data_IF_487985257970
#
_entry.id   IF_487985257970
#
_cell.length_a   1.000
_cell.length_b   1.000
_cell.length_c   1.000
_cell.angle_alpha   90.00
_cell.angle_beta   90.00
_cell.angle_gamma   90.00
#
_symmetry.space_group_name_H-M   'P 1'
#
loop_
_entity.id
_entity.type
_entity.pdbx_description
1 polymer ?
#
# COMPACT_ATOMS: atom_id res chain seq x y z
N UNK A 1 -5.09 8.49 26.46
CA UNK A 1 -4.94 7.68 25.00
C UNK A 1 -5.49 8.70 24.23
N UNK A 2 -4.43 9.55 23.55
CA UNK A 2 -4.56 9.99 22.04
C UNK A 2 -5.95 9.46 21.34
N UNK A 3 -7.39 9.25 20.69
CA UNK A 3 -7.65 9.32 20.08
C UNK A 3 -7.73 9.46 18.55
N UNK A 4 -7.33 8.15 17.62
CA UNK A 4 -7.34 8.91 16.15
C UNK A 4 -8.94 9.75 15.92
N UNK A 5 -8.59 10.68 15.36
CA UNK A 5 -9.68 11.38 14.47
C UNK A 5 -10.30 10.41 13.73
N UNK A 6 -12.21 10.58 13.58
CA UNK A 6 -12.76 9.33 13.09
C UNK A 6 -12.89 9.77 11.47
N UNK A 7 -11.94 10.31 10.79
CA UNK A 7 -12.01 10.17 9.19
C UNK A 7 -10.31 10.03 9.01
N UNK A 8 -10.16 8.99 8.01
CA UNK A 8 -9.17 8.60 7.16
C UNK A 8 -8.84 9.37 5.95
N UNK A 9 -8.09 9.76 5.93
CA UNK A 9 -7.48 10.07 4.05
C UNK A 9 -7.04 9.35 3.63
N UNK A 10 -7.27 8.74 2.37
CA UNK A 10 -6.23 8.30 1.45
C UNK A 10 -6.36 9.25 0.46
N UNK A 11 -4.71 9.17 -0.17
CA UNK A 11 -4.54 9.76 -1.28
C UNK A 11 -4.15 8.81 -2.67
N UNK A 12 -5.01 8.87 -3.63
CA UNK A 12 -5.17 8.48 -4.53
C UNK A 12 -4.63 8.81 -6.03
N UNK A 13 -3.99 8.28 -6.47
CA UNK A 13 -3.51 8.57 -8.08
C UNK A 13 -4.27 7.48 -9.39
N UNK A 14 -5.04 6.82 -9.23
CA UNK A 14 -5.94 6.62 -9.81
C UNK A 14 -7.48 5.95 -9.25
N UNK A 15 -8.19 5.95 -10.02
CA UNK A 15 -9.56 5.95 -9.45
C UNK A 15 -10.18 4.50 -9.49
N UNK A 16 -8.76 3.48 -9.91
CA UNK A 16 -9.94 2.13 -9.41
C UNK A 16 -8.53 1.39 -8.35
N UNK A 17 -7.87 2.20 -8.00
CA UNK A 17 -6.86 1.88 -7.06
C UNK A 17 -7.46 3.20 -5.76
N UNK A 18 -8.34 2.48 -5.24
CA UNK A 18 -9.13 2.74 -4.00
C UNK A 18 -8.40 1.81 -3.01
N UNK A 19 -9.27 2.01 -1.50
CA UNK A 19 -9.15 1.36 -0.54
C UNK A 19 -10.03 -0.31 -0.94
N UNK A 20 -10.47 -0.45 -1.61
CA UNK A 20 -11.42 -1.54 -1.97
C UNK A 20 -11.90 -2.10 -0.73
N UNK A 21 -11.90 -3.34 -0.29
CA UNK A 21 -12.46 -3.92 0.72
C UNK A 21 -12.14 -2.88 2.34
N UNK A 22 -11.46 -2.44 1.87
CA UNK A 22 -10.89 -1.85 3.39
C UNK A 22 -11.82 -0.45 3.28
N UNK A 23 -12.34 -0.18 2.83
CA UNK A 23 -13.48 1.36 3.10
C UNK A 23 -14.32 0.52 3.62
N UNK A 24 -14.96 -0.54 3.58
CA UNK A 24 -16.33 -1.34 4.14
C UNK A 24 -15.38 -1.48 5.96
N UNK A 25 -14.61 -2.03 6.13
CA UNK A 25 -13.61 -2.19 7.25
C UNK A 25 -14.00 -1.19 7.96
N UNK A 26 -13.18 0.07 7.69
CA UNK A 26 -13.19 0.94 8.33
C UNK A 26 -15.03 1.88 8.65
N UNK A 27 -15.72 1.72 7.75
CA UNK A 27 -16.72 2.30 8.03
C UNK A 27 -17.26 1.28 8.90
N UNK A 28 -17.34 0.02 9.27
CA UNK A 28 -17.70 -1.06 9.98
C UNK A 28 -17.24 -0.66 11.62
N UNK A 29 -16.20 -0.39 11.45
CA UNK A 29 -14.88 0.46 12.77
C UNK A 29 -15.22 1.74 12.94
N UNK A 30 -16.29 2.70 12.36
CA UNK A 30 -16.78 3.95 12.72
C UNK A 30 -15.66 5.18 11.73
N UNK A 31 -14.97 4.78 11.30
CA UNK A 31 -14.70 5.48 10.85
C UNK A 31 -15.16 6.47 9.20
N UNK A 32 -14.77 7.46 9.01
CA UNK A 32 -15.08 8.18 7.54
C UNK A 32 -13.80 8.21 6.53
N UNK A 33 -14.21 7.50 5.45
CA UNK A 33 -12.82 8.00 4.25
C UNK A 33 -13.42 9.20 3.95
N UNK A 34 -12.30 9.98 3.42
CA UNK A 34 -12.17 11.34 2.23
C UNK A 34 -10.92 11.06 1.70
N UNK A 35 -10.79 10.72 -0.02
CA UNK A 35 -10.06 11.13 -0.73
C UNK A 35 -9.62 12.50 -1.35
N UNK A 36 -8.09 12.27 -1.15
CA UNK A 36 -7.72 13.16 -2.58
C UNK A 36 -6.79 12.65 -3.43
N UNK A 37 -7.47 13.12 -4.63
CA UNK A 37 -6.67 12.82 -6.04
C UNK A 37 -5.10 13.86 -6.05
N UNK A 38 -4.24 12.92 -6.37
CA UNK A 38 -2.95 13.12 -6.08
C UNK A 38 -2.66 14.46 -7.87
N UNK A 39 -1.94 15.35 -7.72
CA UNK A 39 -1.91 16.08 -9.16
C UNK A 39 -3.49 16.72 -9.43
N UNK A 40 -4.59 17.01 -8.31
CA UNK A 40 -5.58 17.65 -8.46
C UNK A 40 -5.56 18.35 -7.17
N UNK A 41 -5.64 17.46 -6.29
CA UNK A 41 -6.12 18.21 -4.95
C UNK A 41 -5.14 18.23 -4.05
N UNK A 42 -5.33 19.54 -3.69
CA UNK A 42 -4.11 20.09 -2.21
C UNK A 42 -3.63 18.91 -1.50
N UNK A 43 -2.38 18.63 -1.65
CA UNK A 43 -2.20 17.20 -1.33
C UNK A 43 -1.99 17.87 0.66
N UNK A 44 -1.42 18.95 1.16
CA UNK A 44 -0.93 19.37 2.05
C UNK A 44 -2.08 19.37 3.25
N UNK A 45 -3.05 19.23 2.97
CA UNK A 45 -4.05 19.30 4.00
C UNK A 45 -4.30 17.65 4.35
N UNK A 46 -3.88 16.71 3.26
CA UNK A 46 -3.97 15.33 3.74
C UNK A 46 -2.63 14.81 4.18
N UNK A 47 -1.45 15.62 4.05
CA UNK A 47 -0.56 14.73 4.73
C UNK A 47 0.42 15.77 5.86
N UNK A 48 -0.51 17.17 6.11
CA UNK A 48 -0.17 17.61 7.59
C UNK A 48 -1.33 16.84 8.44
N UNK A 49 -2.12 16.34 8.19
CA UNK A 49 -3.69 15.80 9.18
C UNK A 49 -2.66 14.99 10.43
N UNK A 50 -3.12 15.20 11.19
CA UNK A 50 -2.94 14.14 12.19
C UNK A 50 -3.42 12.78 12.85
N UNK A 51 -4.80 12.21 12.17
CA UNK A 51 -5.06 10.81 12.17
C UNK A 51 -4.35 10.45 11.19
N UNK A 52 -4.98 9.09 10.66
CA UNK A 52 -4.18 8.13 9.90
C UNK A 52 -4.26 8.75 8.41
N UNK A 53 -3.08 8.88 7.67
CA UNK A 53 -3.06 9.23 6.11
C UNK A 53 -2.76 7.81 5.55
N UNK A 54 -3.56 7.28 4.65
CA UNK A 54 -3.45 6.20 3.21
C UNK A 54 -2.61 7.05 2.27
N UNK A 55 -1.72 6.40 1.49
CA UNK A 55 -1.39 6.91 0.50
C UNK A 55 -0.85 5.52 -0.72
N UNK A 56 -1.69 5.28 -1.38
CA UNK A 56 -2.63 4.27 -2.44
C UNK A 56 -1.29 4.09 -3.31
N UNK A 57 -1.56 2.76 -4.06
CA UNK A 57 -0.84 2.63 -5.36
C UNK A 57 -1.01 3.66 -6.30
N UNK A 58 -0.45 3.35 -7.77
CA UNK A 58 -0.01 4.22 -8.80
C UNK A 58 0.83 3.41 -10.03
N UNK A 59 0.83 3.65 -11.20
CA UNK A 59 1.55 3.15 -12.43
C UNK A 59 2.87 3.76 -12.35
N UNK A 60 3.00 4.93 -12.11
CA UNK A 60 4.23 5.55 -11.77
C UNK A 60 5.53 5.57 -10.65
N UNK A 61 6.75 5.27 -10.96
CA UNK A 61 7.98 5.52 -9.97
C UNK A 61 8.03 6.43 -9.52
N UNK A 62 8.82 6.94 -8.18
CA UNK A 62 8.67 7.70 -7.08
C UNK A 62 10.20 8.83 -7.80
N UNK A 63 10.37 8.70 -8.73
CA UNK A 63 11.30 8.97 -9.48
C UNK A 63 11.09 9.79 -10.36
N UNK A 64 10.00 9.68 -10.79
CA UNK A 64 9.56 10.15 -12.40
C UNK A 64 9.08 11.69 -12.04
N UNK A 65 9.60 12.11 -11.08
CA UNK A 65 8.97 14.11 -10.65
C UNK A 65 9.59 15.10 -11.94
N UNK A 66 9.82 14.54 -12.84
CA UNK A 66 9.84 15.47 -14.33
C UNK A 66 8.79 15.49 -14.81
N UNK A 67 8.47 14.19 -14.95
CA UNK A 67 7.33 13.66 -15.75
C UNK A 67 5.43 14.23 -14.79
N UNK A 68 6.01 13.97 -13.60
CA UNK A 68 4.73 13.93 -12.85
C UNK A 68 5.06 14.99 -11.71
N UNK A 69 5.46 16.39 -12.13
CA UNK A 69 5.70 17.10 -11.09
C UNK A 69 4.78 17.56 -9.58
N UNK A 70 3.71 16.74 -9.30
CA UNK A 70 3.11 16.95 -8.05
C UNK A 70 3.92 15.83 -6.84
N UNK A 71 4.43 14.76 -7.65
CA UNK A 71 5.20 13.72 -7.03
C UNK A 71 6.20 14.56 -5.92
N UNK A 72 7.07 15.57 -6.35
CA UNK A 72 8.13 16.36 -5.41
C UNK A 72 7.23 16.84 -4.80
N UNK A 73 6.49 17.21 -4.71
CA UNK A 73 5.38 18.19 -3.41
C UNK A 73 4.95 16.92 -2.08
N UNK A 74 4.66 15.60 -2.69
CA UNK A 74 4.08 14.99 -2.26
C UNK A 74 4.77 14.17 -1.39
N UNK A 75 6.69 14.07 -2.11
CA UNK A 75 7.70 13.66 -1.28
C UNK A 75 7.99 14.82 -0.24
N UNK A 76 7.97 15.89 -0.67
CA UNK A 76 8.64 16.89 0.38
C UNK A 76 7.50 16.92 2.01
N UNK A 77 6.33 17.01 1.45
CA UNK A 77 5.19 17.09 2.94
C UNK A 77 5.27 15.78 3.57
N UNK A 78 5.25 14.40 2.39
CA UNK A 78 5.76 13.50 3.47
C UNK A 78 6.81 13.29 4.51
N UNK A 79 8.27 13.67 3.75
CA UNK A 79 8.85 13.66 4.48
C UNK A 79 8.62 14.67 6.53
N UNK A 80 7.79 15.58 5.76
CA UNK A 80 7.72 16.38 7.03
C UNK A 80 6.56 15.53 7.97
N UNK A 81 6.00 14.95 6.89
CA UNK A 81 5.05 13.80 8.22
C UNK A 81 5.57 12.50 8.72
N UNK A 82 6.23 12.01 7.97
CA UNK A 82 7.46 11.47 8.51
C UNK A 82 8.19 11.45 9.85
N UNK A 83 8.73 12.92 9.90
CA UNK A 83 9.54 13.50 10.93
C UNK A 83 8.72 13.66 12.16
N UNK A 84 7.47 13.65 11.73
CA UNK A 84 6.66 14.58 13.00
C UNK A 84 6.11 12.84 13.59
N UNK A 85 6.32 11.45 13.06
CA UNK A 85 5.86 9.96 13.24
C UNK A 85 4.46 10.34 13.38
N UNK A 86 3.69 10.85 12.28
CA UNK A 86 2.39 10.53 12.17
C UNK A 86 1.40 9.42 11.64
N UNK A 87 0.43 8.89 11.74
CA UNK A 87 0.01 7.46 11.70
C UNK A 87 0.08 7.81 9.88
N UNK A 88 0.79 6.83 9.41
CA UNK A 88 0.91 6.56 8.12
C UNK A 88 0.83 5.66 7.57
N UNK A 89 0.32 4.80 6.15
CA UNK A 89 0.28 3.40 5.56
C UNK A 89 0.68 4.02 4.20
N UNK A 90 1.35 3.30 3.34
CA UNK A 90 1.74 3.50 1.84
C UNK A 90 1.09 1.84 1.96
N UNK A 91 0.70 1.75 -0.05
CA UNK A 91 0.54 0.89 -0.59
C UNK A 91 1.05 0.86 -1.70
N UNK A 92 1.82 -0.18 -2.23
CA UNK A 92 2.63 -0.44 -3.90
C UNK A 92 3.12 1.20 -3.90
N UNK A 93 3.02 1.93 -5.11
CA UNK A 93 3.74 3.12 -4.96
C UNK A 93 3.71 4.14 -3.73
N UNK A 94 2.61 4.04 -2.84
CA UNK A 94 2.86 4.83 -0.76
C UNK A 94 3.70 4.27 -0.21
N UNK A 95 4.06 2.90 -0.40
CA UNK A 95 4.82 2.56 0.24
C UNK A 95 6.46 2.86 -0.22
N UNK A 96 6.54 2.67 -1.34
CA UNK A 96 8.08 3.26 -2.48
C UNK A 96 7.75 4.33 -2.29
N UNK A 97 6.81 5.69 -1.53
CA UNK A 97 6.86 6.37 -1.70
C UNK A 97 7.62 6.98 -0.02
N UNK A 98 7.58 6.39 1.13
CA UNK A 98 7.48 6.41 2.12
C UNK A 98 9.09 6.07 2.30
N UNK A 99 9.27 4.61 1.40
CA UNK A 99 10.90 4.34 1.70
C UNK A 99 11.47 5.40 1.50
N UNK A 100 11.05 6.25 0.05
CA UNK A 100 12.01 7.25 -0.10
C UNK A 100 12.39 8.41 0.21
N UNK A 101 10.99 8.62 0.79
CA UNK A 101 11.09 10.12 1.76
C UNK A 101 11.71 9.96 3.61
N UNK A 102 12.07 8.16 3.44
CA UNK A 102 12.66 7.67 4.95
C UNK A 102 14.61 8.10 4.26
N UNK A 103 15.02 8.08 2.92
CA UNK A 103 16.36 7.98 2.30
C UNK A 103 16.62 6.78 2.04
N UNK A 104 15.42 6.11 1.65
CA UNK A 104 16.01 4.39 1.10
C UNK A 104 15.96 4.41 -0.36
N UNK A 105 16.62 4.02 -1.15
CA UNK A 105 16.64 4.04 -2.78
C UNK A 105 15.39 3.16 -3.14
N UNK A 106 14.81 3.49 -4.44
CA UNK A 106 13.19 2.53 -4.88
C UNK A 106 14.24 2.83 -6.29
N UNK A 107 14.03 1.51 -7.12
CA UNK A 107 14.52 1.33 -8.19
C UNK A 107 13.44 0.20 -9.14
N UNK A 108 13.65 0.13 -10.40
CA UNK A 108 13.49 -0.98 -11.10
C UNK A 108 13.52 -2.27 -10.75
N UNK A 109 12.76 -3.26 -10.37
CA UNK A 109 12.86 -4.76 -10.07
C UNK A 109 14.10 -4.87 -11.39
N UNK A 110 14.38 -6.68 -10.75
CA UNK A 110 14.88 -7.37 -11.96
C UNK A 110 13.47 -7.79 -12.46
N UNK A 111 12.48 -8.07 -12.29
CA UNK A 111 11.28 -8.74 -12.83
C UNK A 111 9.81 -7.85 -12.16
N UNK A 112 9.10 -8.15 -13.28
CA UNK A 112 7.42 -7.67 -12.36
C UNK A 112 6.99 -8.94 -11.62
N UNK A 113 6.04 -8.28 -10.66
CA UNK A 113 5.42 -9.53 -9.82
C UNK A 113 4.05 -8.87 -9.72
N UNK A 114 3.34 -9.85 -10.85
CA UNK A 114 2.29 -9.74 -10.92
C UNK A 114 1.40 -10.68 -10.93
N UNK A 115 0.75 -11.29 -10.18
CA UNK A 115 -0.25 -11.80 -9.43
C UNK A 115 -0.56 -12.50 -8.34
N UNK A 116 -1.34 -13.71 -7.61
CA UNK A 116 -1.38 -14.27 -6.41
C UNK A 116 -0.08 -14.96 -5.81
N UNK A 117 0.53 -14.60 -4.89
CA UNK A 117 1.71 -15.85 -3.89
C UNK A 117 1.36 -15.49 -2.79
N UNK A 118 1.88 -15.95 -1.91
CA UNK A 118 2.42 -16.28 0.16
C UNK A 118 3.63 -15.58 -0.01
N UNK A 119 3.11 -14.64 1.42
CA UNK A 119 4.39 -13.74 1.51
C UNK A 119 5.09 -14.38 2.74
N UNK A 120 6.36 -14.88 3.05
CA UNK A 120 7.15 -14.93 3.83
C UNK A 120 6.95 -14.27 5.08
N UNK A 121 6.95 -14.31 6.43
CA UNK A 121 6.24 -13.06 7.72
C UNK A 121 7.61 -13.58 8.13
N UNK A 122 8.19 -12.36 8.87
CA UNK A 122 9.37 -11.91 10.02
C UNK A 122 8.67 -12.36 10.99
N UNK A 123 9.92 -12.79 11.89
CA UNK A 123 9.03 -13.23 12.96
C UNK A 123 9.79 -11.98 13.95
N UNK A 124 9.17 -11.04 13.81
CA UNK A 124 8.72 -9.53 14.58
C UNK A 124 7.62 -9.46 15.72
N UNK A 125 7.40 -8.48 16.90
CA UNK A 125 7.04 -8.89 17.47
C UNK A 125 5.45 -7.96 17.28
N UNK A 126 3.94 -8.27 17.68
CA UNK A 126 3.20 -7.39 17.04
C UNK A 126 3.41 -6.96 15.55
N UNK A 127 3.76 -8.44 15.44
CA UNK A 127 3.81 -8.21 13.11
C UNK A 127 1.80 -7.88 13.00
N UNK A 128 1.56 -6.69 12.41
CA UNK A 128 0.14 -6.47 12.28
C UNK A 128 0.05 -7.73 10.64
N UNK A 129 0.62 -7.90 10.42
CA UNK A 129 0.69 -8.76 9.20
C UNK A 129 0.40 -10.53 9.79
N UNK A 130 -0.10 -10.93 10.70
CA UNK A 130 0.25 -12.11 11.15
C UNK A 130 -1.08 -12.68 10.75
N UNK A 131 -2.02 -12.01 10.39
CA UNK A 131 -3.30 -13.09 9.97
C UNK A 131 -3.58 -13.22 8.34
N UNK A 132 -2.27 -12.71 7.95
CA UNK A 132 -2.27 -13.23 6.54
C UNK A 132 -1.09 -14.54 6.13
N UNK A 133 -0.74 -15.20 7.50
CA UNK A 133 -0.34 -16.58 7.23
C UNK A 133 -0.78 -17.58 6.52
N UNK A 134 -0.20 -18.07 5.10
CA UNK A 134 -1.05 -18.99 4.43
C UNK A 134 -1.62 -18.08 3.51
N UNK A 135 -2.25 -17.20 3.55
CA UNK A 135 -2.86 -16.59 2.49
C UNK A 135 -2.23 -16.27 1.13
N UNK A 136 -2.42 -16.14 0.43
CA UNK A 136 -2.00 -15.37 -1.29
C UNK A 136 -2.65 -14.06 -1.16
N UNK A 137 -1.43 -13.35 -1.58
CA UNK A 137 -1.93 -12.18 -1.45
C UNK A 137 -1.92 -11.73 -2.86
N UNK A 138 -2.48 -10.01 -3.82
CA UNK A 138 -1.95 -9.75 -4.69
C UNK A 138 -0.62 -9.22 -4.85
N UNK A 139 0.22 -9.47 -5.72
CA UNK A 139 1.17 -8.69 -5.92
C UNK A 139 0.96 -7.77 -7.03
N UNK A 140 1.00 -7.20 -7.48
CA UNK A 140 1.25 -5.88 -8.56
C UNK A 140 2.07 -4.35 -9.03
N UNK A 141 3.14 -5.53 -8.62
CA UNK A 141 4.43 -4.05 -8.77
C UNK A 141 5.40 -4.57 -9.87
N UNK A 142 6.88 -3.60 -10.16
CA UNK A 142 7.70 -3.93 -11.02
C UNK A 142 8.81 -3.07 -10.16
N UNK A 143 8.50 -1.90 -9.61
CA UNK A 143 9.83 -1.44 -8.89
C UNK A 143 9.56 -1.97 -7.51
N UNK A 144 10.69 -1.87 -6.85
CA UNK A 144 11.15 -2.28 -5.33
C UNK A 144 12.00 -1.27 -4.55
N UNK A 145 12.31 -1.76 -3.16
CA UNK A 145 12.98 -0.49 -2.56
C UNK A 145 14.17 -1.26 -1.90
N UNK A 146 15.16 -0.27 -1.37
CA UNK A 146 16.08 -1.17 -0.36
C UNK A 146 14.93 -0.73 1.18
N UNK A 147 15.10 -1.27 2.31
CA UNK A 147 14.94 -1.05 3.30
C UNK A 147 15.46 0.06 4.13
N UNK A 148 14.73 0.89 4.87
CA UNK A 148 15.25 2.05 5.50
C UNK A 148 15.87 2.32 6.53
N UNK A 149 16.96 2.69 7.42
CA UNK A 149 17.63 2.21 7.98
C UNK A 149 17.05 2.16 9.37
N UNK A 150 16.14 3.05 9.58
CA UNK A 150 15.26 2.82 10.65
C UNK A 150 13.90 1.75 11.03
N UNK A 151 13.69 1.34 9.92
CA UNK A 151 12.35 0.63 9.42
C UNK A 151 12.88 -0.98 10.01
N UNK A 152 11.81 -1.91 10.75
CA UNK A 152 11.76 -3.44 10.34
C UNK A 152 10.87 -4.01 9.59
N UNK A 153 12.05 -4.97 9.16
CA UNK A 153 11.31 -5.61 7.56
C UNK A 153 10.38 -6.69 8.34
N UNK A 154 8.82 -6.28 7.73
CA UNK A 154 7.64 -7.61 8.39
C UNK A 154 7.31 -8.51 7.33
N UNK A 155 7.37 -8.28 6.44
CA UNK A 155 7.56 -9.77 5.38
C UNK A 155 8.49 -9.62 3.82
N UNK A 156 8.69 -10.68 3.07
CA UNK A 156 9.11 -10.51 1.98
C UNK A 156 8.53 -11.73 0.98
N UNK A 157 8.57 -11.94 -0.32
CA UNK A 157 8.12 -12.98 -1.06
C UNK A 157 9.63 -13.66 -1.65
N UNK A 158 8.60 -14.64 -2.60
CA UNK A 158 10.29 -15.33 -3.32
C UNK A 158 11.00 -14.56 -4.13
N UNK A 159 10.01 -13.39 -5.06
CA UNK A 159 10.75 -12.91 -5.88
C UNK A 159 11.40 -11.60 -5.29
N UNK A 160 10.80 -10.84 -4.31
CA UNK A 160 11.51 -9.74 -3.48
C UNK A 160 11.43 -9.52 -2.13
N UNK A 161 13.13 -9.20 -1.16
CA UNK A 161 13.16 -9.46 -0.33
C UNK A 161 12.45 -8.41 0.75
N UNK A 162 11.71 -7.25 0.05
CA UNK A 162 10.80 -6.17 0.80
C UNK A 162 9.73 -5.87 0.73
N UNK A 163 8.83 -6.88 1.20
CA UNK A 163 7.11 -6.79 0.66
C UNK A 163 6.64 -6.07 1.78
N UNK A 164 7.06 -5.46 2.97
CA UNK A 164 6.45 -4.57 4.28
C UNK A 164 7.40 -4.17 5.05
N UNK A 165 7.44 -3.49 5.79
CA UNK A 165 8.19 -2.53 6.69
C UNK A 165 7.75 -1.42 7.59
N UNK A 166 7.91 -1.38 8.68
CA UNK A 166 6.95 -0.36 9.72
C UNK A 166 8.13 0.46 10.14
N UNK A 167 8.07 2.04 10.29
CA UNK A 167 8.61 2.43 11.68
C UNK A 167 7.81 3.00 12.78
N UNK A 168 8.26 2.36 13.85
CA UNK A 168 7.80 2.54 15.19
C UNK A 168 6.00 1.62 15.19
N UNK A 169 5.11 2.37 15.45
CA UNK A 169 4.00 1.75 15.30
C UNK A 169 3.33 2.21 14.31
N UNK A 170 3.52 3.79 14.01
CA UNK A 170 2.65 4.56 13.67
C UNK A 170 3.17 4.92 11.72
N UNK A 171 4.16 4.12 11.02
CA UNK A 171 4.22 4.24 9.54
C UNK A 171 4.55 2.48 9.51
N UNK A 172 3.03 2.49 8.58
CA UNK A 172 3.06 0.90 7.71
C UNK A 172 3.93 0.88 6.76
N UNK A 173 4.51 0.62 5.57
CA UNK A 173 4.31 0.22 3.70
C UNK A 173 4.33 -1.40 3.77
N UNK A 174 3.52 -1.67 2.42
CA UNK A 174 3.39 -2.79 1.99
C UNK A 174 3.36 -2.56 0.60
N UNK A 175 4.13 -3.59 -0.02
CA UNK A 175 4.32 -3.06 -1.54
C UNK A 175 3.15 -4.42 -2.14
N UNK A 176 2.97 -4.98 -1.71
CA UNK A 176 1.38 -5.64 -1.91
C UNK A 176 0.51 -5.04 -2.06
N UNK A 177 -1.19 -5.74 -2.69
CA UNK A 177 -1.99 -4.99 -2.00
C UNK A 177 -3.00 -6.00 -1.42
N UNK A 178 -3.26 -5.85 0.08
CA UNK A 178 -4.07 -6.15 0.80
C UNK A 178 -5.28 -5.55 0.84
N UNK A 179 -5.90 -4.62 0.15
CA UNK A 179 -6.96 -3.70 0.28
C UNK A 179 -7.90 -4.51 -0.84
N UNK A 180 -7.35 -4.90 -1.84
CA UNK A 180 -8.33 -5.24 -3.33
C UNK A 180 -9.43 -6.02 -2.34
N UNK A 181 -10.25 -5.70 -3.13
CA UNK A 181 -11.85 -6.23 -3.34
C UNK A 181 -11.56 -7.57 -3.67
N UNK A 182 -12.42 -8.25 -3.90
CA UNK A 182 -12.65 -9.89 -4.79
C UNK A 182 -13.16 -9.31 -6.06
N UNK A 183 -14.15 -8.40 -6.20
CA UNK A 183 -14.65 -8.06 -7.23
C UNK A 183 -14.25 -6.81 -8.03
N UNK A 184 -13.65 -6.56 -7.26
CA UNK A 184 -12.17 -5.01 -7.65
C UNK A 184 -11.71 -5.55 -9.25
N UNK A 185 -11.12 -6.78 -9.46
CA UNK A 185 -9.76 -7.65 -10.43
C UNK A 185 -10.37 -6.89 -11.87
N UNK A 186 -11.55 -6.72 -12.56
CA UNK A 186 -11.85 -6.52 -13.67
C UNK A 186 -11.36 -5.06 -13.93
N UNK A 187 -11.36 -4.14 -12.91
CA UNK A 187 -11.03 -2.78 -12.98
C UNK A 187 -9.35 -2.34 -13.29
N UNK A 188 -8.73 -3.45 -12.56
CA UNK A 188 -7.20 -3.66 -12.64
C UNK A 188 -7.04 -3.79 -14.16
N UNK A 189 -7.58 -4.80 -14.53
CA UNK A 189 -7.64 -5.66 -16.19
C UNK A 189 -7.39 -4.67 -16.93
N UNK A 190 -8.19 -4.12 -16.96
CA UNK A 190 -8.43 -2.76 -17.99
C UNK A 190 -7.94 -2.06 -17.79
N UNK A 191 -7.66 -0.89 -16.66
CA UNK A 191 -6.32 -0.04 -16.42
C UNK A 191 -4.90 -0.19 -16.52
N UNK A 192 -4.69 -1.37 -16.35
CA UNK A 192 -3.53 -2.11 -16.36
C UNK A 192 -2.90 -2.73 -17.75
N UNK A 193 -3.41 -2.57 -18.67
CA UNK A 193 -3.54 -3.54 -19.81
C UNK A 193 -2.22 -2.96 -20.82
N UNK A 194 -1.79 -2.35 -20.53
CA UNK A 194 -0.42 -1.92 -21.36
C UNK A 194 0.71 -2.59 -20.62
N UNK A 195 0.55 -2.32 -19.51
CA UNK A 195 1.27 -3.67 -18.24
C UNK A 195 1.31 -4.68 -18.29
N UNK A 196 0.46 -5.05 -18.42
CA UNK A 196 -0.42 -7.15 -18.27
C UNK A 196 0.61 -7.25 -19.76
N UNK A 197 0.70 -6.90 -21.14
CA UNK A 197 0.79 -7.11 -22.23
C UNK A 197 2.64 -6.97 -22.26
N UNK A 198 3.21 -5.85 -21.61
CA UNK A 198 4.71 -5.71 -21.83
C UNK A 198 4.95 -6.99 -20.81
N UNK A 199 4.54 -7.05 -19.90
CA UNK A 199 4.72 -8.51 -18.69
C UNK A 199 4.80 -9.97 -19.20
N UNK A 200 4.04 -10.10 -20.46
CA UNK A 200 3.41 -11.07 -20.80
C UNK A 200 2.37 -11.77 -19.70
N UNK A 201 2.10 -11.15 -18.74
CA UNK A 201 0.79 -11.49 -18.16
C UNK A 201 -0.31 -12.67 -18.94
N UNK A 202 -0.42 -13.72 -18.13
CA UNK A 202 -1.71 -14.64 -18.61
C UNK A 202 -2.88 -14.08 -17.61
N UNK A 203 -3.65 -13.19 -18.45
CA UNK A 203 -4.84 -12.59 -18.04
C UNK A 203 -6.05 -13.73 -17.09
N UNK A 204 -6.61 -14.57 -18.15
CA UNK A 204 -7.10 -15.54 -18.15
C UNK A 204 -6.65 -16.52 -16.56
N UNK A 205 -5.81 -16.88 -16.45
CA UNK A 205 -4.82 -17.37 -15.16
C UNK A 205 -4.82 -16.41 -13.74
N UNK A 206 -4.48 -15.42 -14.20
CA UNK A 206 -4.84 -14.21 -13.27
C UNK A 206 -6.06 -14.05 -12.55
N UNK A 207 -6.97 -14.27 -13.77
CA UNK A 207 -8.77 -14.47 -13.14
C UNK A 207 -9.11 -15.69 -12.50
N UNK A 208 -8.32 -16.56 -12.85
CA UNK A 208 -8.77 -17.95 -12.12
C UNK A 208 -8.05 -17.86 -10.71
N UNK A 209 -6.86 -17.31 -10.70
CA UNK A 209 -6.25 -17.39 -9.20
C UNK A 209 -7.12 -16.53 -8.13
N UNK A 210 -7.90 -14.95 -8.78
CA UNK A 210 -8.37 -14.15 -8.39
C UNK A 210 -9.67 -14.64 -7.48
N UNK A 211 -10.21 -15.60 -8.35
CA UNK A 211 -11.96 -16.11 -8.08
C UNK A 211 -11.34 -17.29 -6.76
N UNK A 212 -10.22 -17.49 -6.71
CA UNK A 212 -9.75 -18.98 -6.42
C UNK A 212 -9.25 -18.11 -4.77
N UNK A 213 -8.43 -16.97 -4.56
CA UNK A 213 -7.88 -15.99 -3.27
C UNK A 213 -8.87 -15.25 -2.89
N UNK A 214 -9.26 -14.45 -3.93
CA UNK A 214 -9.58 -13.12 -2.97
C UNK A 214 -10.68 -13.01 -2.38
N UNK A 215 -11.54 -13.84 -2.02
CA UNK A 215 -12.04 -13.65 -1.37
C UNK A 215 -12.20 -14.53 0.52
N UNK A 216 -10.93 -15.00 0.28
CA UNK A 216 -10.15 -15.43 1.33
C UNK A 216 -8.62 -14.30 2.03
N UNK A 217 -8.64 -13.46 1.05
CA UNK A 217 -7.66 -12.33 1.63
C UNK A 217 -8.53 -11.26 1.65
N UNK A 218 -9.80 -11.11 0.75
CA UNK A 218 -10.65 -10.08 1.61
C UNK A 218 -10.61 -10.22 3.12
N UNK A 219 -11.31 -11.20 3.82
CA UNK A 219 -12.06 -12.06 4.63
C UNK A 219 -10.86 -11.66 5.76
N UNK A 220 -9.25 -12.00 5.50
CA UNK A 220 -8.47 -12.03 6.42
C UNK A 220 -7.85 -10.16 6.67
N UNK A 221 -7.86 -9.51 5.37
CA UNK A 221 -7.26 -8.46 5.15
C UNK A 221 -7.47 -7.17 6.08
N UNK A 222 -8.85 -6.98 6.59
CA UNK A 222 -9.34 -6.60 7.41
C UNK A 222 -8.57 -6.88 8.56
N UNK A 223 -8.47 -7.84 9.35
CA UNK A 223 -7.92 -8.22 10.48
C UNK A 223 -6.05 -7.16 10.71
N UNK A 224 -5.65 -7.41 9.19
CA UNK A 224 -4.27 -6.62 9.40
C UNK A 224 -4.86 -4.79 9.39
N UNK A 225 -5.86 -4.20 8.77
CA UNK A 225 -5.94 -3.23 9.26
C UNK A 225 -6.55 -2.82 10.31
N UNK A 226 -7.17 -3.35 11.35
CA UNK A 226 -7.65 -3.75 12.42
C UNK A 226 -6.37 -3.61 13.31
N UNK A 227 -5.70 -4.59 13.18
CA UNK A 227 -4.13 -4.74 13.96
C UNK A 227 -3.79 -3.48 13.90
N UNK A 228 -3.37 -3.02 13.04
CA UNK A 228 -2.91 -1.87 12.55
C UNK A 228 -3.07 -0.41 13.54
N UNK A 229 -4.55 0.13 12.97
CA UNK A 229 -4.91 0.91 13.72
C UNK A 229 -5.33 0.80 15.21
N UNK A 230 -5.46 -0.17 15.67
CA UNK A 230 -5.44 -0.54 17.25
C UNK A 230 -3.73 -0.43 17.89
N UNK A 231 -2.86 -0.52 17.23
CA UNK A 231 -1.61 -0.22 17.50
C UNK A 231 -1.08 1.51 17.40
N UNK A 232 -2.06 1.89 16.48
CA UNK A 232 -2.48 3.76 16.71
C UNK A 232 -2.70 4.29 17.76
N UNK A 233 -3.38 3.64 18.47
CA UNK A 233 -3.95 4.04 19.78
C UNK A 233 -3.50 3.31 21.29
#
# INVERSE_FOLDING_TARGET
>A
MTTLPDTIYAIQHLAFEDLGAWEDVLYELGYRVRYFEAGKDDLAKALNYTGLTVILGGPIGVYETEDYPFLQQEIDLLKVRLEKNLPTLGICLGAQLIAHALGAKVYAGHSKEIGWSQLQLNTVEHNPLQALVGTEVLHWHGDTFELPAQAELLASSEVYPNQAFRVGKNILGLQFHPEVAADGLEKWLIGHTAELRQANINIPALRADNQRCAAQLEHVSGQVLAAYLKALV
#
